data_IF_502705928252
#
_entry.id   IF_502705928252
#
_cell.length_a   1.000
_cell.length_b   1.000
_cell.length_c   1.000
_cell.angle_alpha   90.00
_cell.angle_beta   90.00
_cell.angle_gamma   90.00
#
_symmetry.space_group_name_H-M   'P 1'
#
loop_
_entity.id
_entity.type
_entity.pdbx_description
1 polymer ?
#
# COMPACT_ATOMS: atom_id res chain seq x y z
N UNK A 1 33.84 -53.51 -23.48
CA UNK A 1 34.13 -52.10 -23.72
C UNK A 1 33.47 -51.28 -22.31
N UNK A 2 33.78 -51.24 -21.38
CA UNK A 2 32.65 -50.50 -20.04
C UNK A 2 33.24 -49.19 -19.71
N UNK A 3 34.09 -48.87 -19.73
CA UNK A 3 35.42 -47.78 -18.99
C UNK A 3 35.02 -46.12 -19.54
N UNK A 4 34.06 -46.07 -20.28
CA UNK A 4 34.34 -44.87 -20.94
C UNK A 4 32.54 -44.28 -20.12
N UNK A 5 31.77 -45.41 -19.86
CA UNK A 5 29.75 -44.73 -19.11
C UNK A 5 30.64 -44.57 -17.51
N UNK A 6 31.45 -44.60 -16.95
CA UNK A 6 31.47 -44.64 -15.76
C UNK A 6 32.38 -42.94 -15.31
N UNK A 7 32.70 -42.75 -16.54
CA UNK A 7 33.74 -41.74 -16.55
C UNK A 7 32.64 -40.12 -17.06
N UNK A 8 31.58 -40.47 -17.54
CA UNK A 8 30.74 -39.48 -17.89
C UNK A 8 29.57 -39.33 -16.75
N UNK A 9 29.33 -40.73 -16.18
CA UNK A 9 28.41 -40.64 -15.41
C UNK A 9 29.08 -39.67 -14.23
N UNK A 10 30.64 -39.65 -13.82
CA UNK A 10 31.15 -39.20 -12.37
C UNK A 10 31.18 -37.56 -13.13
N UNK A 11 30.97 -37.29 -14.06
CA UNK A 11 31.68 -36.08 -14.76
C UNK A 11 30.26 -35.42 -14.42
N UNK A 12 28.54 -35.52 -14.72
CA UNK A 12 27.58 -35.31 -14.66
C UNK A 12 27.13 -35.39 -13.32
N UNK A 13 27.31 -36.36 -12.82
CA UNK A 13 26.74 -36.02 -11.13
C UNK A 13 27.61 -34.78 -10.23
N UNK A 14 29.20 -34.38 -10.55
CA UNK A 14 30.30 -33.38 -10.36
C UNK A 14 29.09 -32.35 -11.05
N UNK A 15 28.79 -32.40 -11.86
CA UNK A 15 27.82 -30.85 -12.92
C UNK A 15 26.68 -30.90 -11.92
N UNK A 16 26.20 -31.83 -11.47
CA UNK A 16 24.51 -31.56 -10.87
C UNK A 16 24.95 -31.18 -9.50
N UNK A 17 25.75 -31.67 -8.81
CA UNK A 17 26.68 -31.11 -7.24
C UNK A 17 27.04 -29.52 -7.37
N UNK A 18 27.48 -29.07 -8.00
CA UNK A 18 27.95 -27.87 -8.23
C UNK A 18 26.92 -26.90 -8.42
N UNK A 19 25.79 -27.62 -9.40
CA UNK A 19 24.82 -26.37 -9.84
C UNK A 19 23.48 -26.44 -8.74
N UNK A 20 23.80 -27.22 -7.63
CA UNK A 20 22.90 -26.84 -6.67
C UNK A 20 23.61 -26.11 -5.42
N UNK A 21 24.87 -26.23 -5.54
CA UNK A 21 25.58 -25.08 -4.51
C UNK A 21 25.38 -23.95 -4.72
N UNK A 22 24.47 -23.32 -5.69
CA UNK A 22 24.58 -21.79 -6.14
C UNK A 22 23.28 -20.92 -6.28
N UNK A 23 22.29 -21.86 -5.29
CA UNK A 23 20.65 -21.04 -5.03
C UNK A 23 20.78 -20.61 -3.66
N UNK A 24 21.74 -20.25 -2.70
CA UNK A 24 21.47 -20.07 -1.53
C UNK A 24 22.03 -18.82 -1.67
N UNK A 25 21.23 -17.54 -2.17
CA UNK A 25 21.28 -16.10 -2.33
C UNK A 25 21.07 -15.98 -0.39
N UNK A 26 22.02 -15.74 0.54
CA UNK A 26 21.82 -15.52 1.75
C UNK A 26 21.13 -13.70 2.29
N UNK A 27 19.97 -13.95 2.36
CA UNK A 27 19.08 -12.96 3.03
C UNK A 27 20.08 -11.53 3.45
N UNK A 28 20.08 -10.80 3.03
CA UNK A 28 21.00 -9.84 3.74
C UNK A 28 20.69 -8.96 5.09
N UNK A 29 21.41 -9.61 5.65
CA UNK A 29 21.48 -9.16 7.56
C UNK A 29 20.99 -7.83 7.45
N UNK A 30 19.86 -8.13 8.04
CA UNK A 30 20.02 -5.95 9.21
C UNK A 30 20.82 -5.93 9.35
N UNK A 31 21.15 -3.96 9.52
CA UNK A 31 21.69 -3.31 9.93
C UNK A 31 21.24 -2.52 11.10
N UNK A 32 21.37 -2.49 12.51
CA UNK A 32 20.51 -1.81 13.18
C UNK A 32 21.36 -0.19 12.81
N UNK A 33 20.16 0.80 12.84
CA UNK A 33 20.36 1.88 12.89
C UNK A 33 19.56 2.69 13.92
N UNK A 34 20.09 4.10 14.09
CA UNK A 34 19.80 5.13 15.22
C UNK A 34 18.48 5.38 14.89
N UNK A 35 17.53 5.43 16.15
CA UNK A 35 16.14 6.08 15.93
C UNK A 35 16.32 8.16 15.03
N UNK A 36 17.37 8.39 15.48
CA UNK A 36 17.38 9.76 15.47
C UNK A 36 18.37 9.94 14.08
N UNK A 37 18.54 9.18 13.37
CA UNK A 37 19.44 8.65 11.99
C UNK A 37 18.35 9.66 10.73
N UNK A 38 18.99 10.58 10.31
CA UNK A 38 18.05 11.56 9.04
C UNK A 38 17.25 10.78 8.32
N UNK A 39 17.48 9.61 7.63
CA UNK A 39 16.95 8.85 6.79
C UNK A 39 15.76 7.82 7.36
N UNK A 40 16.43 7.82 8.76
CA UNK A 40 15.41 6.78 9.48
C UNK A 40 14.27 7.86 9.90
N UNK A 41 13.91 8.74 10.29
CA UNK A 41 13.41 10.03 10.48
C UNK A 41 12.66 10.37 9.49
N UNK A 42 13.15 10.46 8.19
CA UNK A 42 12.52 10.61 7.34
C UNK A 42 11.90 9.47 6.48
N UNK A 43 12.16 8.09 6.54
CA UNK A 43 11.29 7.02 6.27
C UNK A 43 10.20 7.17 6.87
N UNK A 44 10.25 7.34 8.24
CA UNK A 44 8.98 6.93 9.21
C UNK A 44 8.28 8.23 8.54
N UNK A 45 8.44 9.87 8.59
CA UNK A 45 7.74 10.53 8.18
C UNK A 45 6.87 10.42 7.15
N UNK A 46 7.14 9.93 6.13
CA UNK A 46 7.24 9.27 4.61
C UNK A 46 6.00 7.86 5.21
N UNK A 47 6.13 6.82 5.45
CA UNK A 47 5.46 6.12 6.05
C UNK A 47 3.91 6.62 6.69
N UNK A 48 4.05 7.22 7.61
CA UNK A 48 2.95 7.99 7.98
C UNK A 48 1.92 8.77 7.29
N UNK A 49 2.86 9.61 6.53
CA UNK A 49 2.23 10.66 5.24
C UNK A 49 1.47 10.00 4.07
N UNK A 50 2.07 8.89 3.67
CA UNK A 50 1.48 7.45 2.90
C UNK A 50 0.14 6.62 3.89
N UNK A 51 0.22 6.90 4.78
CA UNK A 51 -0.75 5.81 5.45
C UNK A 51 -1.85 6.81 5.51
N UNK A 52 -1.38 8.13 5.40
CA UNK A 52 -2.69 8.54 5.85
C UNK A 52 -3.62 9.08 4.75
N UNK A 53 -2.69 8.87 3.75
CA UNK A 53 -3.54 9.10 2.45
C UNK A 53 -4.18 7.96 1.73
N UNK A 54 -3.76 6.84 2.37
CA UNK A 54 -4.76 5.76 2.00
C UNK A 54 -6.37 5.42 2.45
N UNK A 55 -6.57 6.39 3.54
CA UNK A 55 -7.39 6.55 3.85
C UNK A 55 -8.91 7.22 3.23
N UNK A 56 -10.08 6.49 2.86
CA UNK A 56 -10.67 6.55 1.52
C UNK A 56 -11.94 7.74 2.52
N UNK A 57 -12.11 7.80 3.71
CA UNK A 57 -13.04 8.28 4.39
C UNK A 57 -12.00 9.52 5.37
N UNK A 58 -10.96 9.54 5.22
CA UNK A 58 -10.10 10.43 5.91
C UNK A 58 -9.71 10.41 7.39
N UNK A 59 -10.00 8.95 8.02
CA UNK A 59 -9.66 8.93 9.59
C UNK A 59 -8.92 8.40 9.60
N UNK A 60 -7.80 8.10 8.83
CA UNK A 60 -6.31 8.06 8.95
C UNK A 60 -5.44 9.35 9.26
N UNK A 61 -6.36 10.29 8.48
CA UNK A 61 -5.49 12.09 8.51
C UNK A 61 -5.28 11.75 10.26
N UNK A 62 -6.40 11.05 11.13
CA UNK A 62 -5.72 11.67 12.71
C UNK A 62 -4.16 11.21 13.15
N UNK A 63 -3.69 10.30 12.54
CA UNK A 63 -2.70 9.16 12.75
C UNK A 63 -1.68 10.52 12.93
N UNK A 64 -0.72 10.24 13.89
CA UNK A 64 0.40 11.27 13.91
C UNK A 64 1.64 10.17 14.95
N UNK A 65 2.79 10.32 14.57
CA UNK A 65 4.09 9.57 14.98
C UNK A 65 4.31 10.19 16.06
N UNK A 66 4.09 9.25 16.87
CA UNK A 66 4.50 9.72 18.68
C UNK A 66 6.07 9.27 18.41
N UNK A 67 6.76 8.03 18.44
CA UNK A 67 7.82 7.47 18.58
C UNK A 67 8.47 6.40 17.27
N UNK A 68 9.50 6.33 17.32
CA UNK A 68 10.26 5.54 16.30
C UNK A 68 10.77 4.47 17.72
N UNK A 69 10.12 3.31 17.81
CA UNK A 69 10.93 2.28 18.60
C UNK A 69 11.90 1.53 18.20
N UNK A 70 11.97 1.20 16.89
CA UNK A 70 13.08 0.53 16.36
C UNK A 70 13.46 0.95 15.14
N UNK A 71 14.78 0.84 14.40
CA UNK A 71 14.98 0.45 13.16
C UNK A 71 16.52 0.35 12.86
N UNK A 72 15.84 -0.45 11.53
CA UNK A 72 17.20 -1.42 10.70
C UNK A 72 17.10 -0.93 9.46
N UNK A 73 18.34 -1.49 8.75
CA UNK A 73 18.56 -0.84 7.44
C UNK A 73 18.67 -2.71 6.55
N UNK A 74 18.54 -2.53 5.23
CA UNK A 74 19.16 -3.91 4.77
C UNK A 74 19.23 -3.10 3.57
N UNK A 75 20.26 -3.48 2.15
CA UNK A 75 20.90 -3.57 1.17
C UNK A 75 20.26 -4.80 0.38
N UNK A 76 18.61 -4.72 0.03
CA UNK A 76 18.28 -5.87 -0.61
C UNK A 76 18.81 -6.04 -2.63
N UNK A 77 18.13 -6.17 -3.41
CA UNK A 77 18.80 -6.78 -4.65
C UNK A 77 18.53 -5.24 -5.46
N UNK A 78 16.96 -5.23 -5.25
CA UNK A 78 16.24 -4.02 -6.23
C UNK A 78 15.94 -2.58 -5.50
N UNK A 79 15.92 -2.93 -3.57
CA UNK A 79 16.00 -1.97 -3.10
C UNK A 79 16.66 -1.50 -1.73
N UNK A 80 16.80 -0.24 -0.99
CA UNK A 80 17.37 0.22 -0.20
C UNK A 80 16.12 0.09 1.20
N UNK A 81 15.89 -0.87 1.96
CA UNK A 81 14.60 -1.16 2.88
C UNK A 81 15.65 -0.11 4.31
N UNK A 82 14.39 0.26 4.98
CA UNK A 82 14.13 0.23 6.08
C UNK A 82 13.24 -0.12 7.02
N UNK A 83 13.51 -0.78 7.93
CA UNK A 83 12.16 -1.32 8.90
C UNK A 83 12.44 -0.63 10.16
N UNK A 84 11.09 -0.41 10.49
CA UNK A 84 10.83 0.94 11.25
C UNK A 84 9.71 -0.18 12.68
N UNK A 85 9.90 0.08 13.36
CA UNK A 85 8.56 -0.21 14.67
C UNK A 85 8.32 1.52 15.18
N UNK A 86 6.90 1.91 14.69
CA UNK A 86 6.52 2.55 14.89
C UNK A 86 5.49 2.60 16.00
N UNK A 87 5.51 3.99 16.80
CA UNK A 87 4.38 4.01 17.70
C UNK A 87 3.40 5.07 16.89
N UNK A 88 2.19 4.77 16.38
CA UNK A 88 1.87 6.18 16.22
C UNK A 88 0.55 6.44 17.42
N UNK A 89 -0.38 7.52 16.98
CA UNK A 89 -1.66 7.86 18.00
C UNK A 89 -2.57 8.51 16.92
N UNK A 90 -3.57 8.17 18.08
CA UNK A 90 -5.32 8.45 17.24
C UNK A 90 -5.89 8.32 18.37
N UNK A 91 -6.87 9.00 18.51
CA UNK A 91 -8.19 9.38 19.13
C UNK A 91 -9.06 8.43 18.80
N UNK A 92 -8.86 7.65 17.50
CA UNK A 92 -9.92 6.68 17.08
C UNK A 92 -10.06 5.38 16.92
N UNK A 93 -8.77 5.33 17.64
CA UNK A 93 -8.25 3.17 17.65
C UNK A 93 -9.39 2.32 18.14
N UNK A 94 -9.57 1.50 17.79
CA UNK A 94 -10.49 0.60 18.29
C UNK A 94 -10.07 0.07 19.32
N UNK A 95 -9.31 0.13 19.89
CA UNK A 95 -8.72 -0.54 21.39
C UNK A 95 -9.28 0.46 22.08
N UNK A 96 -9.85 1.80 22.12
CA UNK A 96 -9.22 2.72 22.68
C UNK A 96 -8.31 3.65 23.62
N UNK A 97 -7.11 2.97 23.43
CA UNK A 97 -5.76 3.25 23.62
C UNK A 97 -5.45 4.66 22.74
N UNK A 98 -4.37 5.31 23.54
CA UNK A 98 -3.98 6.69 22.96
C UNK A 98 -3.09 6.15 21.95
N UNK A 99 -2.08 5.53 21.67
CA UNK A 99 -1.03 4.92 20.98
C UNK A 99 -1.02 3.23 20.71
N UNK A 100 -0.75 2.91 19.38
CA UNK A 100 -0.65 1.49 19.09
C UNK A 100 1.11 1.81 18.29
N UNK A 101 1.57 0.42 18.26
CA UNK A 101 2.77 0.03 17.54
C UNK A 101 2.80 -1.12 16.01
N UNK A 102 3.08 -0.20 15.11
CA UNK A 102 3.27 -1.00 13.91
C UNK A 102 4.43 -1.00 13.23
N UNK A 103 4.62 -1.97 12.65
CA UNK A 103 5.72 -2.78 12.23
C UNK A 103 5.71 -2.45 10.78
N UNK A 104 6.71 -1.47 9.97
CA UNK A 104 6.55 -1.07 8.76
C UNK A 104 7.93 -1.35 8.02
N UNK A 105 8.19 -1.50 7.03
CA UNK A 105 9.00 -1.11 5.79
C UNK A 105 9.09 -0.14 5.13
N UNK A 106 9.88 0.80 4.62
CA UNK A 106 10.13 1.70 3.53
C UNK A 106 10.95 1.09 2.63
N UNK A 107 10.72 1.25 1.32
CA UNK A 107 11.47 0.32 0.52
C UNK A 107 11.89 2.08 -0.47
N UNK A 108 13.01 2.05 -0.74
CA UNK A 108 13.67 2.72 -1.94
C UNK A 108 14.32 2.32 -2.78
N UNK A 109 13.88 2.35 -4.37
CA UNK A 109 14.41 2.07 -5.41
C UNK A 109 15.43 2.01 -5.74
N UNK A 110 16.49 1.24 -5.97
CA UNK A 110 17.70 1.59 -6.77
C UNK A 110 17.78 2.23 -7.96
N UNK A 111 16.64 1.87 -8.97
CA UNK A 111 16.90 2.63 -10.13
C UNK A 111 16.43 3.84 -10.67
N UNK A 112 15.27 4.41 -9.81
CA UNK A 112 14.57 5.18 -9.78
C UNK A 112 14.25 6.16 -8.72
N UNK A 113 14.75 5.71 -7.56
CA UNK A 113 14.72 6.61 -6.45
C UNK A 113 12.92 6.90 -6.05
N UNK A 114 11.99 6.12 -5.96
CA UNK A 114 10.94 5.86 -5.57
C UNK A 114 10.66 5.23 -4.55
N UNK A 115 10.36 5.85 -3.65
CA UNK A 115 9.87 5.48 -2.51
C UNK A 115 8.56 4.64 -2.53
N UNK A 116 8.45 3.55 -1.48
CA UNK A 116 7.10 2.49 -1.07
C UNK A 116 7.20 2.48 0.36
N UNK A 117 6.11 1.95 0.45
CA UNK A 117 6.04 1.29 1.58
C UNK A 117 4.94 -0.10 1.65
N UNK A 118 5.39 -0.77 3.00
CA UNK A 118 4.51 -1.90 3.28
C UNK A 118 4.36 -1.94 5.21
N UNK A 119 2.99 -2.17 5.85
CA UNK A 119 2.29 -2.35 6.91
C UNK A 119 2.19 -4.00 7.06
N UNK A 120 2.42 -4.42 8.15
CA UNK A 120 2.20 -5.77 8.42
C UNK A 120 0.61 -5.93 8.51
N UNK A 121 0.29 -5.13 9.68
CA UNK A 121 -1.01 -4.89 9.68
C UNK A 121 -1.95 -3.38 9.82
N UNK A 122 -2.64 -2.82 8.76
CA UNK A 122 -3.10 -1.86 9.11
C UNK A 122 -4.23 -1.26 10.81
N UNK A 123 -3.92 0.14 10.63
CA UNK A 123 -4.40 0.78 12.17
C UNK A 123 -6.06 0.25 11.99
N UNK A 124 -6.94 -0.29 12.73
CA UNK A 124 -7.74 -0.49 13.33
C UNK A 124 -8.79 0.16 13.87
N UNK A 125 -9.67 1.08 13.30
CA UNK A 125 -10.45 2.41 14.04
C UNK A 125 -11.68 2.03 14.36
N UNK A 126 -11.94 2.66 14.93
CA UNK A 126 -13.25 2.83 16.08
C UNK A 126 -14.56 3.06 15.02
N UNK A 127 -15.58 1.72 15.10
CA UNK A 127 -16.57 1.61 14.04
C UNK A 127 -17.76 3.45 14.16
N UNK A 128 -18.02 4.17 15.33
CA UNK A 128 -19.11 5.14 15.21
C UNK A 128 -17.88 6.28 14.61
N UNK A 129 -16.16 6.35 14.87
CA UNK A 129 -15.67 7.24 14.52
C UNK A 129 -15.72 7.18 12.63
N UNK A 130 -15.65 5.94 12.54
CA UNK A 130 -15.78 5.82 10.65
C UNK A 130 -16.55 6.60 10.10
N UNK A 131 -17.77 5.43 10.58
CA UNK A 131 -19.23 6.73 10.08
C UNK A 131 -19.48 8.23 10.42
N UNK A 132 -18.57 8.61 11.39
CA UNK A 132 -18.62 10.04 11.59
C UNK A 132 -18.08 10.88 10.60
N UNK A 133 -16.59 10.35 10.11
CA UNK A 133 -15.99 10.45 8.98
C UNK A 133 -16.44 10.59 7.96
N UNK A 134 -16.88 9.41 7.35
CA UNK A 134 -17.87 9.07 6.34
C UNK A 134 -18.66 9.92 6.44
N UNK A 135 -19.73 10.45 6.99
CA UNK A 135 -21.11 11.45 7.04
C UNK A 135 -20.32 12.97 6.56
N UNK A 136 -19.37 13.40 7.03
CA UNK A 136 -18.39 14.47 7.18
C UNK A 136 -17.56 14.74 5.66
N UNK A 137 -17.22 13.49 4.95
CA UNK A 137 -16.49 13.08 3.80
C UNK A 137 -17.72 13.38 2.90
N UNK A 138 -19.03 12.87 3.07
CA UNK A 138 -19.57 12.84 2.28
C UNK A 138 -20.59 14.63 1.95
N UNK A 139 -20.47 15.23 3.66
CA UNK A 139 -20.78 16.92 3.69
C UNK A 139 -20.11 17.61 2.14
N UNK A 140 -19.05 17.45 3.13
CA UNK A 140 -17.90 18.26 2.01
C UNK A 140 -18.07 18.03 0.99
N UNK A 141 -18.38 17.05 0.01
CA UNK A 141 -18.55 16.75 -1.41
C UNK A 141 -19.61 17.26 -1.83
N UNK A 142 -20.65 17.77 -0.93
CA UNK A 142 -22.19 17.97 -0.86
C UNK A 142 -21.65 19.51 -1.55
N UNK A 143 -21.06 20.17 -0.21
CA UNK A 143 -20.67 21.47 -0.37
C UNK A 143 -20.22 22.06 -1.39
N UNK A 144 -19.19 21.51 -1.64
CA UNK A 144 -18.29 21.27 -2.89
C UNK A 144 -18.64 21.50 -4.23
N UNK A 145 -19.76 20.28 -4.51
CA UNK A 145 -20.40 20.34 -5.55
C UNK A 145 -21.51 21.36 -5.84
N UNK A 146 -22.38 21.89 -4.76
CA UNK A 146 -23.02 23.03 -4.35
C UNK A 146 -21.97 24.65 -5.36
N UNK A 147 -20.98 24.98 -4.74
CA UNK A 147 -19.88 25.58 -5.05
C UNK A 147 -19.70 25.86 -6.45
N UNK A 148 -19.35 24.40 -7.28
CA UNK A 148 -18.95 24.21 -8.84
C UNK A 148 -20.25 24.89 -9.29
N UNK A 149 -21.09 24.57 -9.14
CA UNK A 149 -22.69 24.79 -9.48
C UNK A 149 -22.61 26.30 -9.57
N UNK A 150 -22.27 27.20 -8.17
CA UNK A 150 -22.80 28.05 -8.44
C UNK A 150 -22.00 29.06 -9.39
N UNK A 151 -20.58 28.89 -8.87
CA UNK A 151 -19.75 29.02 -10.18
C UNK A 151 -19.94 29.05 -11.53
N UNK A 152 -20.51 27.82 -12.03
CA UNK A 152 -20.70 27.70 -13.92
C UNK A 152 -22.33 28.61 -13.67
N UNK A 153 -23.24 28.65 -13.00
CA UNK A 153 -24.95 29.85 -13.27
C UNK A 153 -24.28 31.04 -13.46
N UNK A 154 -23.29 31.41 -12.55
CA UNK A 154 -22.51 32.69 -12.47
C UNK A 154 -22.11 32.87 -14.09
N UNK A 155 -21.18 32.18 -14.48
CA UNK A 155 -20.69 32.15 -15.37
C UNK A 155 -21.46 31.82 -16.59
N UNK A 156 -22.11 31.19 -16.80
CA UNK A 156 -23.32 30.97 -17.58
C UNK A 156 -24.41 31.97 -17.91
N UNK A 157 -24.11 33.37 -17.98
CA UNK A 157 -25.30 34.25 -17.91
C UNK A 157 -25.82 34.07 -19.73
N UNK A 158 -27.28 33.90 -19.39
CA UNK A 158 -28.26 33.73 -20.37
C UNK A 158 -28.39 32.63 -20.53
N UNK A 159 -29.67 32.09 -20.16
CA UNK A 159 -30.68 30.97 -21.39
C UNK A 159 -29.93 29.86 -21.99
N UNK A 160 -29.58 28.26 -21.10
CA UNK A 160 -29.51 27.36 -21.21
C UNK A 160 -30.10 26.47 -20.53
N UNK A 161 -30.78 25.56 -20.97
CA UNK A 161 -31.68 24.29 -20.31
C UNK A 161 -31.25 23.68 -19.77
N UNK A 162 -30.47 23.48 -18.30
CA UNK A 162 -29.42 22.56 -18.07
C UNK A 162 -30.30 21.04 -17.19
N UNK A 163 -30.04 20.15 -18.45
CA UNK A 163 -30.28 19.31 -18.48
C UNK A 163 -29.14 18.28 -17.27
N UNK A 164 -29.47 17.96 -16.12
CA UNK A 164 -28.84 17.30 -15.45
C UNK A 164 -28.01 16.19 -15.82
N UNK A 165 -26.13 16.52 -15.81
CA UNK A 165 -25.47 15.13 -15.68
C UNK A 165 -25.51 13.88 -15.49
N UNK A 166 -26.57 13.16 -16.52
CA UNK A 166 -26.39 11.79 -16.46
C UNK A 166 -25.15 11.28 -15.94
N UNK A 167 -25.45 10.45 -14.42
CA UNK A 167 -24.33 9.42 -14.02
C UNK A 167 -24.42 8.59 -15.08
N UNK A 168 -23.13 7.96 -15.54
CA UNK A 168 -23.20 6.51 -16.31
C UNK A 168 -23.34 5.58 -15.28
N UNK A 169 -24.66 5.35 -15.93
CA UNK A 169 -25.68 4.03 -15.22
C UNK A 169 -24.71 3.28 -14.71
N UNK A 170 -23.85 2.27 -13.48
CA UNK A 170 -23.13 1.19 -13.50
C UNK A 170 -23.69 -0.23 -14.63
N UNK A 171 -22.60 -0.35 -15.23
CA UNK A 171 -23.01 -1.34 -16.27
C UNK A 171 -23.74 -2.41 -15.61
N UNK A 172 -24.58 -3.27 -15.14
CA UNK A 172 -24.74 -4.33 -14.43
C UNK A 172 -24.60 -5.43 -15.69
N UNK A 173 -23.61 -6.03 -15.64
CA UNK A 173 -23.07 -7.28 -16.18
C UNK A 173 -24.20 -8.35 -16.22
N UNK A 174 -25.24 -8.35 -16.67
CA UNK A 174 -26.24 -9.74 -16.58
C UNK A 174 -25.30 -10.69 -17.07
N UNK A 175 -25.50 -11.61 -15.94
CA UNK A 175 -25.03 -12.97 -16.35
C UNK A 175 -25.66 -13.41 -17.90
N UNK A 176 -24.68 -13.89 -18.56
CA UNK A 176 -24.94 -14.12 -19.72
C UNK A 176 -25.92 -15.59 -19.55
N UNK A 177 -27.16 -15.67 -19.72
CA UNK A 177 -28.43 -16.42 -19.97
C UNK A 177 -27.59 -17.94 -20.90
N UNK A 178 -27.68 -18.96 -20.31
CA UNK A 178 -27.43 -20.30 -21.15
C UNK A 178 -28.43 -20.61 -21.86
N UNK A 179 -28.28 -20.16 -23.39
CA UNK A 179 -29.28 -20.92 -24.15
C UNK A 179 -29.30 -22.50 -23.75
N UNK A 180 -30.32 -23.56 -24.52
CA UNK A 180 -30.44 -24.71 -24.06
C UNK A 180 -29.73 -25.42 -25.44
N UNK A 181 -28.89 -25.88 -25.25
CA UNK A 181 -28.13 -26.95 -26.57
C UNK A 181 -29.03 -27.71 -26.57
N UNK A 182 -29.97 -27.59 -27.83
CA UNK A 182 -30.94 -28.57 -28.95
C UNK A 182 -30.41 -28.93 -30.09
N UNK A 183 -29.67 -29.71 -30.19
CA UNK A 183 -29.95 -30.53 -31.25
C UNK A 183 -28.96 -29.88 -32.89
N UNK A 184 -28.18 -30.68 -33.34
CA UNK A 184 -27.77 -31.67 -34.67
C UNK A 184 -26.53 -31.76 -34.33
#
# INVERSE_FOLDING_TARGET
MPKIFHQLLAVWLVLLTLCHASLENPVPSRTKKAVTDEAVVGAAHFAVTELQKLSDTGIYTTLSLTRIKSAATQVGDFHFNTFLDLELASPHFKSGRPTESFSVVVMQSKLDDILSFAIDEFPVMDDDAIERFWIDMVERNRAKRRELFAEWNEDAGGDAEVLPPTRPRPSIILPRSHAPKDEL
#
